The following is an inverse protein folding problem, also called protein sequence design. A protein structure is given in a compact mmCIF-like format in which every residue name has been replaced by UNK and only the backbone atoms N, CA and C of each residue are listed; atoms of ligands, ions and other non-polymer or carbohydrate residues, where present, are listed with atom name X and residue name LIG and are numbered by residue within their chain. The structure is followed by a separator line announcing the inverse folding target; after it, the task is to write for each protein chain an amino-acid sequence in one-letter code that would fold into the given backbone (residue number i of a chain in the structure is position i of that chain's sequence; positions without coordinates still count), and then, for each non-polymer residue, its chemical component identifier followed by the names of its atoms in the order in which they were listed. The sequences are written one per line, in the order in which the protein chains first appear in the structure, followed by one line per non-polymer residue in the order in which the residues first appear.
data_IF_259574331223
#
_entry.id   IF_259574331223
#
_cell.length_a   1.000
_cell.length_b   1.000
_cell.length_c   1.000
_cell.angle_alpha   90.00
_cell.angle_beta   90.00
_cell.angle_gamma   90.00
#
_symmetry.space_group_name_H-M   'P 1'
#
loop_
_entity.id
_entity.type
_entity.pdbx_description
1 polymer ?
#
# COMPACT_ATOMS: atom_id res chain seq x y z
N UNK A 1 -6.09 -0.41 -8.32
CA UNK A 1 -5.78 -1.11 -6.95
C UNK A 1 -6.65 -2.00 -6.33
N UNK A 2 -6.64 -2.97 -5.97
CA UNK A 2 -7.82 -4.08 -5.11
C UNK A 2 -7.47 -3.32 -3.73
N UNK A 3 -8.67 -2.86 -3.51
CA UNK A 3 -9.33 -2.55 -2.08
C UNK A 3 -9.40 -3.92 -1.40
N UNK A 4 -8.09 -4.40 -0.49
CA UNK A 4 -8.31 -4.83 0.51
C UNK A 4 -8.93 -4.07 1.87
N UNK A 5 -10.25 -4.56 1.57
CA UNK A 5 -11.35 -3.94 2.91
C UNK A 5 -11.07 -4.06 4.34
N UNK A 6 -10.24 -5.36 4.60
CA UNK A 6 -10.19 -5.92 5.37
C UNK A 6 -8.66 -6.59 6.15
N UNK A 7 -8.11 -6.44 7.46
CA UNK A 7 -6.98 -7.35 8.07
C UNK A 7 -7.64 -8.90 7.78
N UNK A 8 -6.79 -9.58 7.15
CA UNK A 8 -6.96 -10.90 7.39
C UNK A 8 -6.60 -11.53 8.74
N UNK A 9 -5.93 -10.75 8.95
CA UNK A 9 -5.78 -11.61 10.66
C UNK A 9 -6.56 -11.05 11.95
N UNK A 10 -6.88 -10.55 11.67
CA UNK A 10 -8.19 -9.81 13.32
C UNK A 10 -9.33 -9.12 12.42
N UNK A 11 -9.56 -8.91 10.94
CA UNK A 11 -10.58 -8.40 10.04
C UNK A 11 -11.46 -7.23 10.27
N UNK A 12 -10.44 -6.44 10.98
CA UNK A 12 -10.41 -4.95 11.51
C UNK A 12 -10.66 -4.22 9.83
N UNK A 13 -10.97 -2.83 9.93
CA UNK A 13 -11.17 -2.05 8.63
C UNK A 13 -10.21 -0.86 9.13
N UNK A 14 -9.51 -0.80 10.24
CA UNK A 14 -8.36 -0.03 10.37
C UNK A 14 -7.07 -0.62 9.89
N UNK A 15 -6.70 -0.36 8.84
CA UNK A 15 -5.75 -0.73 7.66
C UNK A 15 -5.13 0.81 6.40
N UNK A 16 -4.16 0.43 6.57
CA UNK A 16 -3.49 2.09 5.60
C UNK A 16 -2.57 1.11 4.75
N UNK A 17 -2.21 1.76 3.60
CA UNK A 17 -1.13 1.21 2.82
C UNK A 17 -0.03 1.50 2.92
N UNK A 18 0.97 1.06 2.61
CA UNK A 18 2.51 1.36 2.68
C UNK A 18 3.24 1.74 1.36
N UNK A 19 4.07 3.28 2.03
CA UNK A 19 4.31 3.69 0.60
C UNK A 19 6.22 3.96 1.02
N UNK A 20 6.28 3.14 0.20
CA UNK A 20 7.85 2.81 -0.41
C UNK A 20 8.31 4.13 -1.37
N UNK A 21 10.01 4.51 -1.06
CA UNK A 21 10.45 5.68 -1.75
C UNK A 21 11.14 6.80 -0.92
N UNK A 22 11.16 7.78 -1.61
CA UNK A 22 11.23 8.85 -1.25
C UNK A 22 10.00 9.22 -1.14
N UNK A 23 9.40 9.78 0.39
CA UNK A 23 7.91 10.50 0.23
C UNK A 23 8.11 11.85 0.06
N UNK A 24 6.91 12.35 -1.05
CA UNK A 24 6.54 13.79 -1.45
C UNK A 24 6.36 14.12 0.26
N UNK A 25 6.06 15.82 0.28
CA UNK A 25 5.60 16.45 1.83
C UNK A 25 3.87 15.65 2.01
N UNK A 26 3.22 15.71 0.86
CA UNK A 26 1.90 15.56 1.13
C UNK A 26 1.83 13.60 1.43
N UNK A 27 2.86 13.18 1.27
CA UNK A 27 2.65 12.06 1.84
C UNK A 27 3.67 11.66 3.42
N UNK A 28 4.22 12.95 3.76
CA UNK A 28 4.67 12.82 5.04
C UNK A 28 3.46 13.49 6.19
N UNK A 29 2.67 14.57 5.33
CA UNK A 29 1.11 14.91 5.89
C UNK A 29 0.31 13.46 6.45
N UNK A 30 0.04 13.13 5.42
CA UNK A 30 -0.88 11.70 5.40
C UNK A 30 -0.21 10.81 6.74
N UNK A 31 1.09 10.26 6.41
CA UNK A 31 1.51 9.82 7.85
C UNK A 31 1.20 10.47 8.80
N UNK A 32 1.80 12.01 9.51
CA UNK A 32 1.08 12.31 10.40
C UNK A 32 -0.34 12.42 10.81
N UNK A 33 -1.73 12.15 10.08
CA UNK A 33 -2.69 11.80 10.39
C UNK A 33 -3.05 10.39 10.30
N UNK A 34 -1.66 9.26 10.07
CA UNK A 34 -1.76 7.94 9.88
C UNK A 34 -3.38 7.56 8.65
N UNK A 35 -3.02 8.44 7.61
CA UNK A 35 -3.49 7.72 6.42
C UNK A 35 -2.74 7.04 5.93
N UNK A 36 -1.54 6.81 5.91
CA UNK A 36 -0.55 5.89 5.05
C UNK A 36 0.49 5.46 6.40
N UNK A 37 1.53 4.74 5.69
CA UNK A 37 2.63 4.36 6.78
C UNK A 37 3.93 4.11 5.54
N UNK A 38 5.11 4.52 5.83
CA UNK A 38 6.04 4.76 5.29
C UNK A 38 6.97 3.65 5.56
N UNK A 39 6.78 2.67 4.37
CA UNK A 39 7.56 1.84 4.70
C UNK A 39 9.57 1.52 4.32
N UNK A 40 9.90 3.02 4.03
CA UNK A 40 11.27 2.81 3.60
C UNK A 40 11.61 3.22 2.00
N UNK A 41 13.23 2.97 1.67
CA UNK A 41 13.11 3.12 0.10
C UNK A 41 13.44 2.05 -0.25
N UNK A 42 14.10 0.85 0.15
CA UNK A 42 14.73 -0.21 -0.30
C UNK A 42 13.21 -1.54 -0.23
N UNK A 43 12.60 -1.93 -1.53
CA UNK A 43 11.44 -2.48 -1.80
C UNK A 43 12.03 -3.95 -2.38
N UNK A 44 11.48 -5.13 -2.17
CA UNK A 44 11.53 -6.15 -2.80
C UNK A 44 10.43 -6.64 -3.54
N UNK A 45 9.89 -7.86 -4.31
CA UNK A 45 8.59 -8.06 -4.26
C UNK A 45 7.72 -8.41 -3.81
N UNK A 46 8.22 -9.01 -2.42
CA UNK A 46 7.43 -9.29 -1.28
C UNK A 46 7.13 -8.48 -0.23
N UNK A 47 7.63 -7.59 -0.81
CA UNK A 47 7.18 -6.05 -0.18
C UNK A 47 6.32 -5.83 0.92
N UNK A 48 5.56 -6.05 1.44
CA UNK A 48 4.36 -5.71 2.02
C UNK A 48 3.39 -4.56 1.58
N UNK A 49 2.29 -4.59 1.13
CA UNK A 49 1.60 -3.19 0.25
C UNK A 49 0.67 -2.81 1.30
N UNK A 50 0.45 -3.44 2.52
CA UNK A 50 -0.70 -2.81 3.42
C UNK A 50 -0.13 -3.46 5.07
N UNK A 51 -0.71 -2.48 5.93
CA UNK A 51 -0.84 -2.13 7.45
C UNK A 51 -1.75 -1.98 8.46
N UNK A 52 -2.17 -3.08 9.24
CA UNK A 52 -3.23 -3.14 10.09
C UNK A 52 -2.40 -2.35 11.29
N UNK A 53 -3.37 -1.12 11.68
CA UNK A 53 -3.00 0.09 12.63
C UNK A 53 -3.41 -1.14 13.98
N UNK A 54 -4.36 -1.72 14.01
CA UNK A 54 -4.84 -2.12 14.99
C UNK A 54 -4.18 -3.90 15.82
N UNK A 55 -3.89 -4.60 14.64
CA UNK A 55 -2.89 -5.58 14.73
C UNK A 55 -1.72 -5.71 14.88
N UNK A 56 -1.42 -4.68 13.47
CA UNK A 56 0.05 -4.62 13.62
C UNK A 56 0.71 -5.48 12.48
N UNK A 57 -0.26 -6.56 11.75
CA UNK A 57 -0.16 -7.48 10.69
C UNK A 57 0.15 -6.18 9.52
N UNK A 58 1.03 -7.42 8.55
CA UNK A 58 1.76 -6.40 7.24
C UNK A 58 1.57 -7.80 5.87
N UNK A 59 0.96 -7.62 4.75
CA UNK A 59 0.81 -8.34 3.84
C UNK A 59 0.59 -8.06 2.86
N UNK A 60 0.12 -8.47 1.64
CA UNK A 60 0.19 -7.84 0.06
C UNK A 60 1.41 -7.98 -0.36
N UNK A 61 1.66 -8.19 -1.82
CA UNK A 61 3.29 -7.66 -2.21
C UNK A 61 3.11 -6.77 -3.45
N UNK A 62 4.34 -5.99 -3.50
CA UNK A 62 4.72 -5.13 -4.03
C UNK A 62 4.97 -5.23 -5.61
N UNK A 63 5.21 -6.41 -6.07
CA UNK A 63 4.98 -6.83 -7.32
C UNK A 63 3.75 -6.95 -7.98
N UNK A 64 2.91 -7.37 -6.73
CA UNK A 64 1.75 -7.78 -7.34
C UNK A 64 0.67 -5.73 -7.78
N UNK A 65 1.42 -5.10 -6.80
CA UNK A 65 1.19 -3.61 -7.09
C UNK A 65 1.42 -2.89 -8.18
N UNK A 66 2.88 -3.28 -8.59
CA UNK A 66 3.42 -2.57 -10.01
C UNK A 66 2.77 -3.07 -10.64
N UNK A 67 1.88 -4.66 -11.26
CA UNK A 67 1.46 -5.20 -12.17
C UNK A 67 0.18 -4.74 -12.37
N UNK A 68 0.04 -4.78 -11.24
CA UNK A 68 -1.86 -3.90 -11.31
C UNK A 68 -1.80 -2.75 -12.35
N UNK A 69 -0.61 -1.74 -11.42
CA UNK A 69 -0.70 0.08 -11.97
C UNK A 69 -0.25 -0.24 -13.59
N UNK A 70 0.82 -1.20 -14.12
CA UNK A 70 0.50 -1.43 -15.33
C UNK A 70 -0.21 -1.51 -16.26
N UNK A 71 -1.17 -2.44 -15.83
CA UNK A 71 -2.00 -3.02 -16.58
C UNK A 71 -3.52 -1.86 -16.72
N UNK A 72 -3.62 -1.20 -15.16
CA UNK A 72 -4.21 -0.11 -15.39
C UNK A 72 -4.21 1.10 -16.43
N UNK A 73 -3.00 1.20 -16.51
CA UNK A 73 -2.14 2.21 -17.71
C UNK A 73 -2.50 1.66 -18.80
N UNK A 74 -2.08 0.12 -19.27
CA UNK A 74 -2.29 0.00 -20.38
C UNK A 74 -3.71 -0.20 -21.25
N UNK A 75 -4.67 -0.57 -19.98
CA UNK A 75 -5.99 -0.24 -20.37
C UNK A 75 -6.73 1.19 -20.84
N UNK A 76 -6.18 1.94 -20.02
CA UNK A 76 -6.25 3.61 -20.32
C UNK A 76 -5.48 4.30 -21.54
N UNK A 77 -4.92 3.59 -22.48
CA UNK A 77 -3.77 3.63 -23.45
C UNK A 77 -4.83 3.13 -24.72
N UNK A 78 -6.03 2.08 -24.36
CA UNK A 78 -6.47 1.37 -25.08
C UNK A 78 -7.97 2.43 -25.63
N UNK A 79 -8.08 2.97 -24.68
CA UNK A 79 -9.33 3.89 -24.53
C UNK A 79 -9.42 5.21 -25.07
#
# INVERSE_FOLDING_TARGET
MEKNSKCPKCGSNNIVPIVYGMPSYEFLEKEGVQEVLLGGCIVNDSSPIWHCKDCQNYWGNYSDRLESERQEMEKRRHE
#
